data_IF_231714959424
#
_entry.id   IF_231714959424
#
_cell.length_a   1.000
_cell.length_b   1.000
_cell.length_c   1.000
_cell.angle_alpha   90.00
_cell.angle_beta   90.00
_cell.angle_gamma   90.00
#
_symmetry.space_group_name_H-M   'P 1'
#
loop_
_entity.id
_entity.type
_entity.pdbx_description
1 polymer ?
#
# COMPACT_ATOMS: atom_id res chain seq x y z
N UNK A 1 24.18 20.17 -17.44
CA UNK A 1 24.74 19.77 -15.99
C UNK A 1 25.15 18.80 -16.50
N UNK A 2 26.36 18.43 -15.35
CA UNK A 2 27.34 17.61 -15.38
C UNK A 2 26.86 16.20 -14.59
N UNK A 3 25.89 15.88 -14.80
CA UNK A 3 25.25 14.28 -14.12
C UNK A 3 26.16 13.14 -13.34
N UNK A 4 26.29 12.70 -12.17
CA UNK A 4 27.37 12.27 -11.10
C UNK A 4 28.11 11.22 -12.41
N UNK A 5 26.94 10.91 -13.25
CA UNK A 5 27.56 9.58 -14.00
C UNK A 5 28.32 9.91 -16.18
N UNK A 6 28.40 11.47 -15.66
CA UNK A 6 28.91 11.39 -17.33
C UNK A 6 30.54 11.55 -16.66
N UNK A 7 31.11 11.13 -15.79
CA UNK A 7 32.40 11.02 -15.23
C UNK A 7 32.87 9.63 -15.73
N UNK A 8 31.94 8.59 -15.45
CA UNK A 8 32.23 6.99 -15.57
C UNK A 8 31.85 6.87 -16.72
N UNK A 9 30.90 7.30 -17.16
CA UNK A 9 30.67 7.13 -18.63
C UNK A 9 31.62 7.54 -19.89
N UNK A 10 31.89 8.38 -19.50
CA UNK A 10 33.95 9.26 -20.10
C UNK A 10 34.96 8.33 -19.96
N UNK A 11 34.59 7.59 -19.02
CA UNK A 11 36.27 6.54 -18.13
C UNK A 11 35.81 5.05 -19.35
N UNK A 12 34.34 5.08 -19.39
CA UNK A 12 33.86 3.83 -20.08
C UNK A 12 34.29 3.66 -21.29
N UNK A 13 34.13 4.83 -22.07
CA UNK A 13 34.02 4.89 -23.13
C UNK A 13 35.60 4.97 -23.83
N UNK A 14 36.63 6.22 -22.91
CA UNK A 14 37.84 5.44 -23.07
C UNK A 14 38.95 4.53 -22.68
N UNK A 15 37.77 3.09 -22.26
CA UNK A 15 38.10 1.97 -22.12
C UNK A 15 37.55 1.09 -23.55
N UNK A 16 37.46 1.53 -24.64
CA UNK A 16 36.63 1.07 -25.13
C UNK A 16 35.56 0.51 -25.74
N UNK A 17 34.67 0.74 -24.59
CA UNK A 17 33.74 -0.20 -24.31
C UNK A 17 32.18 0.64 -24.98
N UNK A 18 31.36 -0.33 -25.52
CA UNK A 18 30.32 0.75 -26.46
C UNK A 18 29.40 1.79 -25.42
N UNK A 19 29.26 2.99 -26.35
CA UNK A 19 28.44 4.15 -25.60
C UNK A 19 27.50 3.93 -25.10
N UNK A 20 26.57 2.65 -25.97
CA UNK A 20 25.03 1.94 -25.18
C UNK A 20 25.35 1.27 -24.07
N UNK A 21 26.46 0.25 -23.86
CA UNK A 21 26.86 -0.27 -23.25
C UNK A 21 27.13 0.41 -22.11
N UNK A 22 27.78 1.57 -22.15
CA UNK A 22 28.77 2.12 -20.94
C UNK A 22 27.51 3.27 -20.14
N UNK A 23 26.22 4.09 -21.16
CA UNK A 23 25.47 4.31 -20.76
C UNK A 23 24.27 3.42 -19.67
N UNK A 24 23.68 2.69 -20.39
CA UNK A 24 23.14 1.79 -19.45
C UNK A 24 24.05 1.12 -17.94
N UNK A 25 25.20 0.74 -18.41
CA UNK A 25 25.94 0.77 -17.07
C UNK A 25 26.07 1.52 -15.93
N UNK A 26 26.09 2.76 -16.18
CA UNK A 26 26.19 4.10 -15.87
C UNK A 26 24.46 4.45 -14.85
N UNK A 27 23.72 4.33 -15.54
CA UNK A 27 22.14 4.43 -15.17
C UNK A 27 22.41 3.63 -14.21
N UNK A 28 22.08 2.45 -14.44
CA UNK A 28 22.23 1.20 -13.46
C UNK A 28 23.05 1.68 -12.51
N UNK A 29 24.39 1.98 -11.81
CA UNK A 29 25.31 2.24 -10.77
C UNK A 29 24.36 3.36 -10.10
N UNK A 30 24.50 4.19 -10.57
CA UNK A 30 23.14 5.34 -10.07
C UNK A 30 22.08 4.63 -9.42
N UNK A 31 21.18 4.41 -10.17
CA UNK A 31 20.39 3.19 -9.64
C UNK A 31 20.34 2.76 -8.46
N UNK A 32 21.22 1.79 -8.19
CA UNK A 32 21.90 1.34 -7.25
C UNK A 32 21.96 1.75 -6.54
N UNK A 33 22.95 3.29 -6.66
CA UNK A 33 23.06 3.94 -5.28
C UNK A 33 22.11 5.04 -4.86
N UNK A 34 21.26 5.64 -5.57
CA UNK A 34 20.00 5.77 -5.08
C UNK A 34 19.22 4.96 -3.68
N UNK A 35 19.02 3.50 -4.62
CA UNK A 35 18.30 2.72 -3.77
C UNK A 35 19.36 2.64 -2.17
N UNK A 36 20.25 2.16 -2.49
CA UNK A 36 21.30 1.86 -1.37
C UNK A 36 20.99 3.02 -0.19
N UNK A 37 21.33 4.69 -1.14
CA UNK A 37 21.04 5.60 -0.03
C UNK A 37 19.56 5.73 0.64
N UNK A 38 18.46 5.05 0.01
CA UNK A 38 17.36 5.31 0.14
C UNK A 38 17.03 4.04 1.33
N UNK A 39 17.71 2.93 1.42
CA UNK A 39 17.90 2.37 2.68
C UNK A 39 19.02 2.75 4.01
N UNK A 40 19.37 2.92 3.78
CA UNK A 40 20.62 3.96 4.49
C UNK A 40 19.66 5.24 5.29
N UNK A 41 19.05 5.70 4.26
CA UNK A 41 17.76 7.01 4.88
C UNK A 41 17.00 6.39 6.13
N UNK A 42 16.19 5.39 5.31
CA UNK A 42 15.48 4.71 5.75
C UNK A 42 15.76 3.97 7.26
N UNK A 43 16.91 3.02 6.91
CA UNK A 43 17.66 2.84 8.96
C UNK A 43 17.92 4.10 9.52
N UNK A 44 18.22 5.09 9.32
CA UNK A 44 18.47 6.47 9.90
C UNK A 44 17.21 6.87 10.52
N UNK A 45 15.94 7.09 9.63
CA UNK A 45 14.73 7.72 9.61
C UNK A 45 14.25 6.90 10.99
N UNK A 46 14.40 5.70 10.85
CA UNK A 46 13.65 4.15 11.95
C UNK A 46 14.69 4.42 13.21
N UNK A 47 15.75 5.09 13.32
CA UNK A 47 16.64 5.09 14.42
C UNK A 47 16.32 6.14 15.18
N UNK A 48 16.21 7.62 14.56
CA UNK A 48 15.97 8.47 14.97
C UNK A 48 13.78 8.88 15.81
N UNK A 49 13.04 8.62 14.79
CA UNK A 49 11.87 8.74 15.00
C UNK A 49 11.36 7.97 15.71
N UNK A 50 11.60 6.19 15.78
CA UNK A 50 11.27 5.05 16.29
C UNK A 50 11.96 5.13 17.82
N UNK A 51 13.35 5.23 17.51
CA UNK A 51 14.18 5.86 18.81
C UNK A 51 13.81 7.11 19.94
N UNK A 52 13.30 8.45 19.34
CA UNK A 52 12.86 9.20 19.59
C UNK A 52 11.61 8.86 20.38
N UNK A 53 10.73 8.04 19.78
CA UNK A 53 9.53 8.00 19.85
C UNK A 53 9.60 6.70 21.18
N UNK A 54 9.96 5.84 21.43
CA UNK A 54 10.49 5.04 22.24
C UNK A 54 10.59 5.90 23.60
N UNK A 55 11.63 7.30 23.63
CA UNK A 55 12.31 7.71 24.79
C UNK A 55 11.10 8.63 25.65
N UNK A 56 10.31 9.24 24.23
CA UNK A 56 9.07 9.89 24.90
C UNK A 56 7.93 9.08 25.14
N UNK A 57 8.07 8.24 24.77
CA UNK A 57 6.63 7.25 25.23
C UNK A 57 7.35 6.50 26.64
N UNK A 58 8.24 6.41 27.04
CA UNK A 58 8.86 5.93 28.46
C UNK A 58 8.90 7.25 29.53
N UNK A 59 8.79 8.22 28.62
CA UNK A 59 8.60 9.60 30.24
C UNK A 59 7.25 10.06 30.03
N UNK A 60 6.40 9.92 29.31
CA UNK A 60 5.10 10.09 29.20
C UNK A 60 4.52 9.06 28.45
N UNK A 61 3.18 8.05 29.59
CA UNK A 61 2.90 6.78 28.91
C UNK A 61 1.78 7.15 28.30
N UNK A 62 1.28 8.17 27.23
CA UNK A 62 -0.09 8.16 26.46
C UNK A 62 -0.34 7.21 25.75
N UNK A 63 -1.26 6.62 26.07
CA UNK A 63 -1.88 5.26 25.87
C UNK A 63 -2.33 5.11 24.05
N UNK A 64 -2.12 6.90 23.76
CA UNK A 64 -2.28 6.63 21.97
C UNK A 64 -0.60 6.15 21.50
N UNK A 65 -0.04 6.50 22.02
CA UNK A 65 1.70 6.25 21.68
C UNK A 65 2.21 5.01 21.74
N UNK A 66 2.05 4.01 22.78
CA UNK A 66 2.04 2.87 23.02
C UNK A 66 1.04 1.88 22.09
N UNK A 67 0.26 2.31 22.09
CA UNK A 67 -0.56 1.70 20.79
C UNK A 67 -0.11 2.06 19.25
N UNK A 68 0.33 3.38 18.91
CA UNK A 68 0.60 3.44 17.80
C UNK A 68 2.03 2.68 17.05
N UNK A 69 3.11 2.45 18.35
CA UNK A 69 4.60 1.63 18.73
C UNK A 69 4.30 0.62 18.25
N UNK A 70 2.68 -0.09 18.71
CA UNK A 70 2.62 -1.54 19.30
C UNK A 70 2.17 -1.94 17.57
N UNK A 71 1.35 -1.32 17.43
CA UNK A 71 0.74 -1.91 15.89
C UNK A 71 1.14 -1.44 14.67
N UNK A 72 3.17 -1.23 15.29
CA UNK A 72 4.10 -0.72 14.21
C UNK A 72 3.62 0.69 12.76
N UNK A 73 2.70 1.43 13.50
CA UNK A 73 2.16 2.58 12.30
C UNK A 73 3.14 3.25 12.19
N UNK A 74 4.06 3.76 12.95
CA UNK A 74 5.29 4.63 12.74
C UNK A 74 5.81 4.22 11.52
N UNK A 75 6.54 2.64 12.13
CA UNK A 75 7.56 1.99 11.00
C UNK A 75 7.03 2.34 9.89
N UNK A 76 5.64 1.67 9.28
CA UNK A 76 5.24 1.97 8.43
C UNK A 76 4.93 3.02 7.44
N UNK A 77 5.16 4.10 8.32
CA UNK A 77 4.95 5.34 7.74
C UNK A 77 6.23 5.54 7.47
N UNK A 78 7.21 5.26 8.08
CA UNK A 78 8.56 5.97 7.41
C UNK A 78 9.33 5.02 6.33
N UNK A 79 8.59 3.73 6.30
CA UNK A 79 9.05 3.05 5.04
C UNK A 79 8.44 3.61 3.92
N UNK A 80 7.48 4.31 3.57
CA UNK A 80 7.07 4.98 2.95
C UNK A 80 7.84 6.13 2.42
N UNK A 81 8.77 6.80 3.25
CA UNK A 81 9.68 7.81 2.51
C UNK A 81 10.69 7.53 1.62
N UNK A 82 11.52 5.45 1.43
CA UNK A 82 12.46 5.69 0.73
C UNK A 82 11.86 5.57 -0.52
N UNK A 83 10.79 5.03 -0.97
CA UNK A 83 10.12 4.65 -2.06
C UNK A 83 9.46 6.01 -2.31
N UNK A 84 9.16 7.05 -1.74
CA UNK A 84 8.57 8.63 -2.11
C UNK A 84 10.06 9.30 -2.25
N UNK A 85 11.41 9.21 -2.34
CA UNK A 85 12.54 9.43 -2.79
C UNK A 85 13.65 8.66 -3.73
N UNK A 86 13.15 7.53 -3.92
CA UNK A 86 13.72 6.89 -4.64
C UNK A 86 12.44 7.23 -5.98
N UNK A 87 11.34 7.33 -6.00
CA UNK A 87 9.79 7.78 -6.96
C UNK A 87 10.90 9.37 -7.04
N UNK A 88 10.84 9.54 -7.00
CA UNK A 88 11.15 11.06 -7.47
C UNK A 88 13.13 11.79 -7.74
N UNK A 89 13.77 10.49 -7.59
CA UNK A 89 15.23 10.69 -7.61
C UNK A 89 15.40 9.66 -9.07
N UNK A 90 14.44 9.05 -9.17
CA UNK A 90 14.58 8.23 -10.81
C UNK A 90 14.57 8.47 -12.01
N UNK A 91 13.53 9.97 -12.16
CA UNK A 91 13.75 10.58 -13.79
C UNK A 91 15.14 11.27 -13.84
N UNK A 92 15.76 11.33 -12.63
CA UNK A 92 17.20 12.33 -12.97
C UNK A 92 18.30 11.52 -12.66
N UNK A 93 18.17 10.20 -13.12
CA UNK A 93 19.15 9.10 -13.36
C UNK A 93 19.26 8.43 -14.70
N UNK A 94 17.89 8.06 -14.91
CA UNK A 94 17.48 7.56 -16.40
C UNK A 94 17.00 8.01 -17.27
N UNK A 95 18.35 8.60 -18.34
CA UNK A 95 18.23 9.98 -19.35
C UNK A 95 18.12 8.98 -20.72
N UNK A 96 18.35 7.95 -20.91
CA UNK A 96 18.29 6.86 -21.94
C UNK A 96 17.50 5.73 -22.13
N UNK A 97 17.24 5.04 -20.99
CA UNK A 97 16.60 3.94 -20.42
C UNK A 97 15.16 4.25 -20.10
N UNK A 98 13.70 4.69 -20.85
CA UNK A 98 13.21 5.31 -21.10
C UNK A 98 11.75 4.22 -20.02
N UNK A 99 12.01 2.66 -21.23
CA UNK A 99 11.63 1.73 -20.40
C UNK A 99 11.91 1.25 -19.10
N UNK A 100 13.05 1.23 -18.45
CA UNK A 100 13.25 0.57 -17.76
C UNK A 100 12.77 1.80 -16.37
N UNK A 101 13.30 2.97 -16.74
CA UNK A 101 12.44 4.29 -15.96
C UNK A 101 10.93 3.98 -15.56
N UNK A 102 10.15 3.95 -16.44
CA UNK A 102 9.03 3.70 -16.38
C UNK A 102 8.37 2.92 -15.54
N UNK A 103 9.10 1.49 -15.78
CA UNK A 103 8.36 0.31 -14.87
C UNK A 103 9.43 0.16 -13.22
N UNK A 104 10.37 0.98 -13.31
CA UNK A 104 10.95 1.00 -11.84
C UNK A 104 10.14 2.49 -10.98
N UNK A 105 9.33 3.48 -11.61
CA UNK A 105 8.36 4.06 -10.98
C UNK A 105 7.13 3.36 -10.84
N UNK A 106 7.00 2.21 -11.73
CA UNK A 106 5.46 1.51 -11.48
C UNK A 106 5.51 0.73 -10.14
N UNK A 107 6.90 0.40 -10.14
CA UNK A 107 7.13 -0.61 -9.16
C UNK A 107 7.22 -0.22 -7.62
N UNK A 108 8.29 1.30 -7.60
CA UNK A 108 7.81 2.27 -6.38
C UNK A 108 6.95 2.82 -6.14
N UNK A 109 5.67 3.12 -6.90
CA UNK A 109 4.42 3.79 -6.69
C UNK A 109 3.65 2.68 -5.98
N UNK A 110 3.77 1.57 -6.40
CA UNK A 110 2.80 0.09 -5.64
C UNK A 110 3.57 0.04 -4.56
N UNK A 111 4.67 -0.18 -4.62
CA UNK A 111 5.48 -0.02 -2.92
C UNK A 111 4.97 0.95 -1.94
N UNK A 112 4.53 2.34 -2.48
CA UNK A 112 4.33 3.16 -1.38
C UNK A 112 2.38 3.06 -1.20
N UNK A 113 1.97 2.38 -2.40
CA UNK A 113 0.93 2.46 -1.82
C UNK A 113 0.16 0.90 -1.17
N UNK A 114 1.42 0.14 -1.02
CA UNK A 114 1.26 -1.35 -0.17
C UNK A 114 1.59 -0.44 1.60
N UNK A 115 2.73 0.34 1.34
CA UNK A 115 3.34 1.20 2.78
C UNK A 115 2.19 1.79 3.40
N UNK A 116 1.59 2.56 2.42
CA UNK A 116 0.23 3.49 2.98
C UNK A 116 -1.03 2.35 3.75
N UNK A 117 -1.08 1.55 2.84
CA UNK A 117 -2.17 0.82 3.70
C UNK A 117 -1.84 -0.53 4.75
N UNK A 118 -0.29 -0.81 4.30
CA UNK A 118 -0.42 -1.41 5.70
C UNK A 118 -0.33 -0.31 6.77
N UNK A 119 0.10 1.05 6.81
CA UNK A 119 0.32 2.24 7.99
C UNK A 119 -1.36 2.07 8.20
N UNK A 120 -2.24 2.07 7.37
CA UNK A 120 -3.91 2.58 7.78
C UNK A 120 -4.48 1.82 8.22
N UNK A 121 -3.96 0.65 8.08
CA UNK A 121 -4.39 -0.82 8.74
C UNK A 121 -3.65 -0.54 10.37
N UNK A 122 -2.93 -0.66 10.16
CA UNK A 122 -2.06 -0.10 11.77
C UNK A 122 -3.03 0.72 12.84
N UNK A 123 -3.60 2.00 11.97
CA UNK A 123 -4.37 2.80 12.26
C UNK A 123 -5.69 2.39 12.60
N UNK A 124 -6.08 1.98 12.00
CA UNK A 124 -7.40 0.57 12.10
C UNK A 124 -7.49 -0.22 13.32
N UNK A 125 -6.37 -0.89 13.92
CA UNK A 125 -6.25 -1.80 14.38
C UNK A 125 -5.76 -1.30 15.99
N UNK A 126 -4.81 0.33 15.90
CA UNK A 126 -4.82 1.08 17.30
C UNK A 126 -6.21 1.56 17.36
N UNK A 127 -7.23 2.08 16.71
CA UNK A 127 -8.93 2.38 17.02
C UNK A 127 -9.11 1.35 17.89
N UNK A 128 -9.11 0.32 17.17
CA UNK A 128 -9.72 -1.01 17.97
C UNK A 128 -9.53 -1.51 19.02
N UNK A 129 -8.03 -1.62 19.42
CA UNK A 129 -7.58 -1.37 20.69
C UNK A 129 -8.09 -0.26 21.83
N UNK A 130 -7.53 0.68 21.39
CA UNK A 130 -8.23 1.82 22.00
C UNK A 130 -9.83 1.70 22.86
N UNK A 131 -10.62 1.35 21.74
CA UNK A 131 -12.28 1.00 22.06
C UNK A 131 -12.16 -0.02 22.62
N UNK A 132 -11.11 -1.27 22.80
CA UNK A 132 -11.67 -2.21 23.65
C UNK A 132 -11.04 -2.19 25.47
N UNK A 133 -9.92 -1.47 25.66
CA UNK A 133 -9.53 -0.86 26.68
C UNK A 133 -10.37 0.02 27.15
N UNK A 134 -11.02 0.66 27.04
CA UNK A 134 -12.35 0.91 27.45
C UNK A 134 -13.89 0.30 28.76
N UNK A 135 -13.55 -1.03 28.25
CA UNK A 135 -14.15 -1.78 29.30
C UNK A 135 -15.38 -1.97 28.43
N UNK A 136 -16.47 -1.18 28.12
CA UNK A 136 -17.40 -1.10 26.99
C UNK A 136 -17.62 -2.23 26.21
N UNK A 137 -17.00 -3.09 26.00
CA UNK A 137 -16.84 -3.57 24.89
C UNK A 137 -17.26 -5.61 25.11
N UNK A 138 -17.88 -5.77 25.95
CA UNK A 138 -18.44 -6.82 26.30
C UNK A 138 -19.85 -7.67 25.32
N UNK A 139 -19.93 -6.84 24.88
CA UNK A 139 -21.27 -7.17 23.57
C UNK A 139 -21.28 -6.40 22.28
N UNK A 140 -19.80 -5.38 22.26
CA UNK A 140 -20.34 -4.40 20.75
C UNK A 140 -19.37 -5.26 19.65
N UNK A 141 -19.82 -5.62 18.49
CA UNK A 141 -19.36 -6.60 17.41
C UNK A 141 -17.94 -5.38 16.58
N UNK A 142 -17.27 -4.83 17.43
CA UNK A 142 -16.22 -3.90 17.13
C UNK A 142 -15.36 -4.39 15.77
N UNK A 143 -14.93 -5.63 16.60
CA UNK A 143 -14.18 -6.46 15.67
C UNK A 143 -14.27 -6.67 14.17
N UNK A 144 -15.64 -7.39 14.21
CA UNK A 144 -16.25 -7.18 12.97
C UNK A 144 -16.21 -6.34 12.40
N UNK A 145 -16.33 -5.00 12.08
CA UNK A 145 -16.57 -3.95 11.43
C UNK A 145 -15.42 -3.19 11.51
N UNK A 146 -14.11 -3.79 11.94
CA UNK A 146 -13.02 -2.99 11.55
C UNK A 146 -12.36 -4.24 10.74
N UNK A 147 -12.81 -5.28 10.44
CA UNK A 147 -12.12 -6.23 9.94
C UNK A 147 -13.12 -6.45 8.42
N UNK A 148 -14.09 -5.50 7.90
CA UNK A 148 -15.17 -5.03 6.84
C UNK A 148 -14.00 -4.04 6.07
N UNK A 149 -13.89 -2.55 7.46
CA UNK A 149 -13.06 -2.07 7.05
C UNK A 149 -11.56 -2.45 6.42
N UNK A 150 -10.71 -3.60 7.28
CA UNK A 150 -9.75 -3.56 6.43
C UNK A 150 -9.63 -4.37 4.91
N UNK A 151 -10.80 -5.20 4.88
CA UNK A 151 -11.10 -6.02 3.21
C UNK A 151 -11.59 -4.82 2.61
N UNK A 152 -11.87 -4.05 3.09
CA UNK A 152 -12.20 -2.93 2.12
C UNK A 152 -10.92 -2.17 1.48
N UNK A 153 -10.08 -1.66 2.49
CA UNK A 153 -8.61 -0.64 2.39
C UNK A 153 -8.33 -1.88 1.63
N UNK A 154 -7.86 -3.17 1.59
CA UNK A 154 -6.38 -3.55 0.96
C UNK A 154 -7.51 -4.21 -0.11
N UNK A 155 -8.70 -4.03 -0.60
CA UNK A 155 -9.21 -3.94 -1.95
C UNK A 155 -9.09 -2.87 -2.51
N UNK A 156 -9.65 -1.81 -1.91
CA UNK A 156 -9.04 -0.18 -2.33
C UNK A 156 -7.53 0.02 -3.05
N UNK A 157 -6.27 -0.73 -2.20
CA UNK A 157 -5.16 -0.64 -2.55
C UNK A 157 -4.69 -1.46 -3.45
N UNK A 158 -5.36 -2.64 -3.23
CA UNK A 158 -5.28 -3.50 -4.89
C UNK A 158 -5.68 -3.20 -6.02
N UNK A 159 -6.73 -2.42 -6.27
CA UNK A 159 -7.19 -1.94 -7.39
C UNK A 159 -6.26 -0.62 -7.88
N UNK A 160 -6.04 0.46 -7.11
CA UNK A 160 -5.03 1.45 -6.99
C UNK A 160 -3.34 0.75 -7.66
N UNK A 161 -3.45 -0.35 -6.89
CA UNK A 161 -1.85 -1.00 -7.47
C UNK A 161 -1.99 -1.63 -8.68
N UNK A 162 -2.95 -2.39 -9.18
CA UNK A 162 -3.46 -2.46 -10.47
C UNK A 162 -2.91 -1.97 -11.76
N UNK A 163 -3.98 -0.22 -10.97
CA UNK A 163 -4.15 0.53 -12.11
C UNK A 163 -2.98 1.45 -12.60
N UNK A 164 -2.13 1.57 -11.47
CA UNK A 164 -0.55 1.72 -11.73
C UNK A 164 0.11 1.01 -13.01
N UNK A 165 0.29 -0.58 -12.44
CA UNK A 165 0.61 -1.27 -13.68
C UNK A 165 0.29 -1.34 -14.99
N UNK A 166 -1.38 -1.24 -15.04
CA UNK A 166 -1.99 -1.42 -16.38
C UNK A 166 -2.33 -0.06 -17.02
N UNK A 167 -1.17 0.98 -16.37
CA UNK A 167 -1.97 2.58 -17.00
C UNK A 167 -3.47 2.82 -17.20
N UNK A 168 -3.86 2.68 -16.13
CA UNK A 168 -4.99 3.04 -16.18
C UNK A 168 -5.68 3.93 -14.82
N UNK A 169 -6.70 4.70 -15.08
CA UNK A 169 -7.27 5.15 -13.87
C UNK A 169 -7.94 4.29 -12.67
N UNK A 170 -7.69 3.97 -11.77
CA UNK A 170 -8.68 3.54 -10.26
C UNK A 170 -9.78 3.55 -10.86
N UNK A 171 -10.34 5.28 -11.58
CA UNK A 171 -11.62 5.60 -11.82
C UNK A 171 -12.52 4.52 -12.73
N UNK A 172 -11.96 4.49 -13.68
CA UNK A 172 -11.99 2.87 -14.85
C UNK A 172 -12.07 1.74 -14.12
N UNK A 173 -11.30 1.36 -13.64
CA UNK A 173 -11.44 -0.21 -12.83
C UNK A 173 -12.65 -0.31 -11.82
N UNK A 174 -12.85 0.49 -11.10
CA UNK A 174 -13.96 0.67 -10.51
C UNK A 174 -14.85 0.82 -10.92
N UNK A 175 -15.22 1.34 -12.34
CA UNK A 175 -16.38 1.53 -13.03
C UNK A 175 -16.87 0.05 -13.29
N UNK A 176 -15.53 -0.31 -14.26
CA UNK A 176 -15.87 -1.48 -15.00
C UNK A 176 -16.25 -2.76 -13.78
N UNK A 177 -15.55 -2.92 -12.81
CA UNK A 177 -16.32 -3.72 -11.49
C UNK A 177 -17.41 -3.38 -10.90
N UNK A 178 -17.94 -2.29 -11.01
CA UNK A 178 -19.13 -1.84 -10.81
C UNK A 178 -20.19 -1.86 -11.59
N UNK A 179 -20.05 -1.80 -12.90
CA UNK A 179 -20.90 -2.37 -14.20
C UNK A 179 -21.11 -3.84 -14.39
N UNK A 180 -19.56 -4.57 -14.08
CA UNK A 180 -20.06 -6.64 -13.77
C UNK A 180 -20.98 -6.69 -12.59
N UNK A 181 -20.71 -6.04 -11.76
CA UNK A 181 -21.54 -6.45 -10.17
C UNK A 181 -22.88 -5.74 -10.40
N UNK A 182 -23.27 -5.09 -11.30
CA UNK A 182 -24.63 -4.77 -11.74
C UNK A 182 -25.53 -5.57 -12.67
N UNK A 183 -24.62 -6.33 -13.51
CA UNK A 183 -24.96 -7.15 -14.52
C UNK A 183 -25.38 -8.51 -13.62
N UNK A 184 -24.33 -9.03 -12.81
CA UNK A 184 -24.43 -10.07 -11.94
C UNK A 184 -25.82 -10.02 -10.96
N UNK A 185 -25.71 -8.92 -10.39
CA UNK A 185 -26.92 -8.42 -9.51
C UNK A 185 -28.20 -8.91 -10.08
N UNK A 186 -28.40 -8.43 -11.55
CA UNK A 186 -29.59 -8.67 -12.41
C UNK A 186 -29.78 -10.16 -12.80
N UNK A 187 -28.27 -10.70 -12.90
CA UNK A 187 -29.08 -11.92 -13.09
C UNK A 187 -29.52 -13.25 -12.32
N UNK A 188 -28.62 -12.87 -11.16
CA UNK A 188 -29.36 -13.36 -9.80
C UNK A 188 -30.59 -13.07 -9.03
N UNK A 189 -30.70 -11.60 -9.60
CA UNK A 189 -31.90 -10.94 -8.66
C UNK A 189 -33.11 -11.83 -8.55
N UNK A 190 -33.44 -12.93 -10.01
CA UNK A 190 -34.65 -13.67 -9.04
C UNK A 190 -34.51 -14.97 -8.26
N UNK A 191 -33.06 -15.25 -8.11
CA UNK A 191 -32.39 -16.57 -7.77
C UNK A 191 -32.18 -16.15 -6.14
N UNK A 192 -31.80 -14.73 -5.68
CA UNK A 192 -31.90 -14.01 -4.39
C UNK A 192 -33.42 -13.88 -3.86
N UNK A 193 -34.17 -13.17 -3.97
CA UNK A 193 -35.71 -12.86 -3.55
C UNK A 193 -36.22 -14.36 -3.92
N UNK A 194 -35.93 -15.49 -4.26
CA UNK A 194 -36.35 -16.76 -3.95
C UNK A 194 -35.49 -17.33 -2.70
N UNK A 195 -34.54 -17.25 -2.69
CA UNK A 195 -33.98 -17.71 -1.57
C UNK A 195 -34.08 -16.79 -0.50
N UNK A 196 -34.51 -15.61 0.18
CA UNK A 196 -35.32 -14.96 0.70
C UNK A 196 -36.46 -14.91 1.18
N UNK A 197 -37.53 -15.19 0.16
CA UNK A 197 -38.48 -15.64 0.75
C UNK A 197 -38.61 -16.62 1.26
N UNK A 198 -38.00 -17.76 0.49
CA UNK A 198 -37.84 -19.22 1.26
C UNK A 198 -37.24 -19.14 2.77
N UNK A 199 -36.44 -18.77 2.96
CA UNK A 199 -36.21 -18.12 3.86
C UNK A 199 -37.11 -17.50 5.35
N UNK A 200 -38.13 -16.31 4.39
CA UNK A 200 -38.75 -15.50 5.53
C UNK A 200 -40.23 -16.65 5.51
N UNK A 201 -40.12 -17.53 4.64
CA UNK A 201 -41.76 -18.51 4.93
C UNK A 201 -41.23 -19.43 6.07
N UNK A 202 -39.82 -19.79 5.83
CA UNK A 202 -39.50 -20.90 6.84
C UNK A 202 -39.07 -20.11 7.90
N UNK A 203 -38.67 -19.45 8.37
CA UNK A 203 -38.12 -18.51 9.67
C UNK A 203 -39.57 -18.13 10.67
N UNK A 204 -41.12 -18.07 9.61
CA UNK A 204 -42.39 -17.45 9.87
C UNK A 204 -43.18 -18.92 10.19
N UNK A 205 -42.69 -20.14 10.14
CA UNK A 205 -43.44 -21.38 9.89
C UNK A 205 -44.60 -21.37 9.27
N UNK A 206 -44.41 -20.09 8.41
CA UNK A 206 -45.89 -19.95 7.37
C UNK A 206 -46.23 -21.53 6.60
N UNK A 207 -45.17 -22.01 5.97
CA UNK A 207 -45.41 -23.53 5.27
C UNK A 207 -44.80 -24.64 6.61
N UNK A 208 -45.95 -25.85 6.68
CA UNK A 208 -45.36 -26.89 7.57
C UNK A 208 -45.72 -27.91 6.57
N UNK A 209 -45.02 -28.85 6.88
CA UNK A 209 -44.89 -30.53 6.01
C UNK A 209 -46.04 -31.12 6.27
N UNK A 210 -47.11 -31.29 5.61
CA UNK A 210 -48.16 -31.19 5.16
C UNK A 210 -49.52 -30.52 5.66
N UNK A 211 -49.15 -29.22 5.23
CA UNK A 211 -50.08 -28.22 4.87
C UNK A 211 -50.36 -28.55 3.58
#
# INVERSE_FOLDING_TARGET
MTTLGGWMNKTLIGWGVDPKIANTFDETIIAILIIAVAIGLDYLFQAIFVGGMKHYTNRSPHRWNTLLMKRKVVPHLIHTLPGILIYFLLPHTFVHGVELLELSQKVCAVYIVAALAFALNGLLLVFLDFHNQKGTSKNHPMKGFVQVLQVLLFFVAAIIAISILIDKSPATLFAGLGASAAVLMLVFKDSILGFVAGVQLSANEMLRIGD
#
